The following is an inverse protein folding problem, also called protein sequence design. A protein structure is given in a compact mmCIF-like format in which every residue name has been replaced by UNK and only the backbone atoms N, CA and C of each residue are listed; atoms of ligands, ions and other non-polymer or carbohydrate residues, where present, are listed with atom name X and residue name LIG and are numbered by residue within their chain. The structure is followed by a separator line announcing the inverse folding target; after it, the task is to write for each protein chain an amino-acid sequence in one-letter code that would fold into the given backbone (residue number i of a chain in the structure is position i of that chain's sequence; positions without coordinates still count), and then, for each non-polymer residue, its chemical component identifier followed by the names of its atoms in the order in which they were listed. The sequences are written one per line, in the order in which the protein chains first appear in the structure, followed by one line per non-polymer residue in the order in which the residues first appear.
data_IF_636122880864
#
_entry.id   IF_636122880864
#
_cell.length_a   1.000
_cell.length_b   1.000
_cell.length_c   1.000
_cell.angle_alpha   90.00
_cell.angle_beta   90.00
_cell.angle_gamma   90.00
#
_symmetry.space_group_name_H-M   'P 1'
#
loop_
_entity.id
_entity.type
_entity.pdbx_description
1 polymer ?
#
# COMPACT_ATOMS: atom_id res chain seq x y z
N UNK A 1 -36.51 -25.23 -11.23
CA UNK A 1 -36.37 -24.47 -12.33
C UNK A 1 -37.54 -23.04 -11.86
N UNK A 2 -37.17 -22.46 -11.27
CA UNK A 2 -38.22 -21.15 -10.60
C UNK A 2 -37.68 -20.12 -11.62
N UNK A 3 -38.89 -19.84 -12.39
CA UNK A 3 -38.61 -18.45 -13.38
C UNK A 3 -39.83 -17.63 -12.84
N UNK A 4 -39.29 -16.23 -12.80
CA UNK A 4 -39.79 -15.23 -12.28
C UNK A 4 -39.49 -13.97 -13.58
N UNK A 5 -39.95 -13.18 -14.23
CA UNK A 5 -40.04 -12.57 -14.97
C UNK A 5 -38.84 -13.02 -16.22
N UNK A 6 -39.11 -14.23 -17.16
CA UNK A 6 -37.95 -14.41 -17.93
C UNK A 6 -36.89 -15.24 -17.11
N UNK A 7 -36.27 -14.94 -16.00
CA UNK A 7 -35.22 -15.37 -15.02
C UNK A 7 -35.00 -16.00 -14.15
N UNK A 8 -34.45 -16.94 -14.48
CA UNK A 8 -33.97 -18.10 -13.67
C UNK A 8 -33.39 -18.30 -12.13
N UNK A 9 -34.20 -18.21 -11.24
CA UNK A 9 -33.93 -18.00 -9.43
C UNK A 9 -33.03 -19.34 -8.79
N UNK A 10 -33.25 -20.45 -9.28
CA UNK A 10 -32.83 -21.58 -8.45
C UNK A 10 -31.47 -21.60 -8.90
N UNK A 11 -31.27 -21.14 -10.52
CA UNK A 11 -29.51 -21.10 -10.38
C UNK A 11 -28.63 -20.00 -9.79
N UNK A 12 -27.93 -20.73 -8.87
CA UNK A 12 -27.64 -19.41 -7.57
C UNK A 12 -26.31 -19.54 -7.57
N UNK A 13 -25.63 -19.08 -7.79
CA UNK A 13 -23.90 -18.67 -8.35
C UNK A 13 -23.41 -18.72 -6.55
N UNK A 14 -23.41 -19.25 -5.86
CA UNK A 14 -22.96 -19.16 -4.26
C UNK A 14 -20.94 -18.91 -4.50
N UNK A 15 -20.46 -17.88 -4.27
CA UNK A 15 -18.83 -17.95 -4.52
C UNK A 15 -18.75 -17.79 -3.08
N UNK A 16 -18.28 -18.87 -2.62
CA UNK A 16 -17.34 -18.90 -0.89
C UNK A 16 -16.64 -17.78 -0.56
N UNK A 17 -16.52 -17.25 0.34
CA UNK A 17 -15.65 -16.37 0.76
C UNK A 17 -14.46 -16.88 1.72
N UNK A 18 -13.37 -17.09 0.89
CA UNK A 18 -12.08 -17.73 1.63
C UNK A 18 -11.44 -16.70 3.27
N UNK A 19 -11.84 -15.59 2.47
CA UNK A 19 -11.24 -14.78 3.68
C UNK A 19 -11.91 -14.75 4.66
N UNK A 20 -13.36 -14.35 4.63
CA UNK A 20 -14.28 -14.99 5.78
C UNK A 20 -13.97 -15.92 6.87
N UNK A 21 -13.78 -16.87 6.21
CA UNK A 21 -13.45 -18.54 6.12
C UNK A 21 -12.25 -18.81 6.88
N UNK A 22 -11.03 -18.32 6.51
CA UNK A 22 -10.03 -17.88 7.26
C UNK A 22 -10.05 -17.20 8.63
N UNK A 23 -10.75 -16.19 8.76
CA UNK A 23 -10.84 -15.40 9.90
C UNK A 23 -12.05 -16.18 11.14
N UNK A 24 -12.35 -17.21 10.68
CA UNK A 24 -13.55 -17.45 11.36
C UNK A 24 -12.58 -19.09 11.94
N UNK A 25 -12.35 -19.94 11.14
CA UNK A 25 -11.51 -21.25 12.01
C UNK A 25 -10.30 -21.28 11.52
N UNK A 26 -8.91 -20.35 11.12
CA UNK A 26 -8.54 -20.88 11.49
C UNK A 26 -7.06 -20.16 12.67
N UNK A 27 -6.63 -20.25 13.17
CA UNK A 27 -6.08 -20.27 14.32
C UNK A 27 -4.50 -19.21 14.17
N UNK A 28 -4.64 -17.91 15.00
CA UNK A 28 -3.42 -16.50 14.51
C UNK A 28 -2.08 -17.49 14.13
N UNK A 29 -1.31 -17.38 13.48
CA UNK A 29 -0.07 -17.87 12.71
C UNK A 29 0.83 -17.35 14.02
N UNK A 30 0.76 -16.42 14.62
CA UNK A 30 1.06 -15.70 15.79
C UNK A 30 0.42 -14.95 16.63
N UNK A 31 1.00 -14.84 17.97
CA UNK A 31 -0.12 -13.94 18.56
C UNK A 31 0.43 -12.41 18.61
N UNK A 32 1.19 -12.23 17.83
CA UNK A 32 1.55 -10.55 17.46
C UNK A 32 2.01 -10.27 16.13
N UNK A 33 1.52 -9.35 15.58
CA UNK A 33 1.87 -8.81 14.48
C UNK A 33 3.26 -7.93 13.84
N UNK A 34 3.99 -7.74 14.09
CA UNK A 34 4.92 -7.18 13.66
C UNK A 34 5.22 -5.93 12.86
N UNK A 35 4.64 -4.50 12.87
CA UNK A 35 4.23 -3.75 12.49
C UNK A 35 6.05 -3.03 12.32
N UNK A 36 5.97 -2.77 10.99
CA UNK A 36 7.20 -1.67 11.04
C UNK A 36 7.10 -0.23 10.10
N UNK A 37 6.99 0.98 10.82
CA UNK A 37 6.61 2.31 10.40
C UNK A 37 8.17 2.60 10.12
N UNK A 38 8.22 3.62 8.90
CA UNK A 38 9.37 4.28 8.30
C UNK A 38 8.89 5.60 8.36
N UNK A 39 9.71 6.37 8.69
CA UNK A 39 9.96 8.38 8.79
C UNK A 39 10.95 8.56 7.55
N UNK A 40 10.90 9.09 6.50
CA UNK A 40 12.04 9.68 6.05
C UNK A 40 11.29 11.19 5.12
N UNK A 41 11.49 12.55 5.66
CA UNK A 41 11.52 14.13 5.41
C UNK A 41 12.42 14.21 5.45
N UNK A 42 12.77 14.67 4.24
CA UNK A 42 13.76 15.47 3.68
C UNK A 42 13.59 17.13 3.77
N UNK A 43 12.26 17.67 3.45
CA UNK A 43 12.09 18.67 3.87
C UNK A 43 11.02 19.44 5.42
N UNK A 44 11.53 18.39 6.41
CA UNK A 44 11.00 18.54 7.23
C UNK A 44 9.08 18.50 7.76
N UNK A 45 8.58 18.57 6.91
CA UNK A 45 6.85 18.57 7.06
C UNK A 45 6.70 18.03 8.13
N UNK A 46 5.89 19.57 9.07
CA UNK A 46 5.59 18.83 10.06
C UNK A 46 4.22 18.08 10.18
N UNK A 47 3.37 18.00 9.50
CA UNK A 47 2.34 16.68 9.16
C UNK A 47 2.56 15.57 9.08
N UNK A 48 3.80 15.17 8.67
CA UNK A 48 4.25 13.88 9.24
C UNK A 48 4.68 13.30 10.13
N UNK A 49 5.72 14.20 10.91
CA UNK A 49 5.72 13.89 12.84
C UNK A 49 4.57 13.97 13.09
N UNK A 50 3.49 15.01 12.98
CA UNK A 50 1.91 14.65 13.77
C UNK A 50 1.63 13.39 13.40
N UNK A 51 1.45 13.04 12.34
CA UNK A 51 0.92 11.97 12.06
C UNK A 51 1.31 10.40 12.62
N UNK A 52 2.46 10.10 12.39
CA UNK A 52 3.38 9.02 13.06
C UNK A 52 3.19 9.08 14.25
N UNK A 53 3.03 10.44 15.30
CA UNK A 53 3.12 9.70 16.63
C UNK A 53 2.25 9.88 16.97
N UNK A 54 0.88 10.29 15.83
CA UNK A 54 -0.71 10.07 16.82
C UNK A 54 -0.85 8.22 16.31
N UNK A 55 -0.51 7.88 14.90
CA UNK A 55 -0.37 6.30 14.66
C UNK A 55 0.66 5.34 16.04
N UNK A 56 1.41 5.69 16.24
CA UNK A 56 2.46 5.05 17.31
C UNK A 56 1.33 4.68 18.82
N UNK A 57 1.18 6.00 18.79
CA UNK A 57 -0.16 6.56 20.50
C UNK A 57 -1.31 5.43 19.88
N UNK A 58 -1.75 5.31 19.04
CA UNK A 58 -3.28 4.27 18.82
C UNK A 58 -2.86 3.04 19.03
N UNK A 59 -1.74 2.65 17.96
CA UNK A 59 -1.19 1.26 18.34
C UNK A 59 -0.47 0.86 19.49
N UNK A 60 -0.34 1.89 20.33
CA UNK A 60 0.19 1.26 21.82
C UNK A 60 -0.77 1.55 22.69
N UNK A 61 -1.69 2.28 22.53
CA UNK A 61 -2.81 2.33 23.53
C UNK A 61 -3.88 1.31 23.42
N UNK A 62 -4.31 1.01 21.84
CA UNK A 62 -5.66 0.29 21.54
C UNK A 62 -5.51 -0.99 20.89
N UNK A 63 -4.01 -1.07 20.58
CA UNK A 63 -4.29 -2.60 19.68
C UNK A 63 -2.90 -3.39 20.93
N UNK A 64 -4.02 -4.79 21.09
CA UNK A 64 -3.31 -5.35 21.86
C UNK A 64 -2.93 -7.08 20.81
N UNK A 65 -2.01 -6.73 19.68
CA UNK A 65 -1.83 -7.94 19.00
C UNK A 65 -0.85 -7.30 18.12
N UNK A 66 -0.26 -6.00 18.50
CA UNK A 66 0.55 -5.68 16.98
C UNK A 66 2.24 -5.25 18.38
N UNK A 67 3.35 -5.08 17.71
CA UNK A 67 4.95 -4.46 18.10
C UNK A 67 4.83 -3.86 17.18
N UNK A 68 4.96 -2.76 17.59
CA UNK A 68 5.95 -1.84 16.13
C UNK A 68 7.57 -1.42 16.49
N UNK A 69 7.73 -1.39 15.01
CA UNK A 69 9.36 -0.90 14.87
C UNK A 69 9.00 0.17 14.03
N UNK A 70 10.57 0.87 14.70
CA UNK A 70 10.13 2.21 13.64
C UNK A 70 11.33 2.52 13.23
N UNK A 71 11.51 2.94 11.66
CA UNK A 71 12.84 3.27 11.27
C UNK A 71 12.64 4.65 10.99
N UNK A 72 13.71 5.38 11.55
CA UNK A 72 13.90 6.83 10.84
C UNK A 72 15.04 6.95 10.04
N UNK A 73 14.97 7.72 9.15
CA UNK A 73 15.87 8.30 7.84
C UNK A 73 16.15 9.79 8.25
N UNK A 74 17.49 10.30 8.83
CA UNK A 74 17.36 11.50 8.43
C UNK A 74 18.53 12.15 7.95
N UNK A 75 18.53 13.12 7.59
CA UNK A 75 19.31 13.43 6.34
C UNK A 75 20.75 14.72 7.19
N UNK A 76 21.77 14.12 6.19
CA UNK A 76 22.89 15.24 6.79
C UNK A 76 22.58 15.49 8.60
N UNK A 77 22.99 16.66 8.98
CA UNK A 77 22.99 17.18 10.31
C UNK A 77 21.36 17.39 11.14
N UNK A 78 20.21 16.92 9.87
CA UNK A 78 19.32 16.65 10.94
C UNK A 78 18.80 15.81 11.81
N UNK A 79 18.21 16.34 12.40
CA UNK A 79 18.31 15.24 14.20
C UNK A 79 16.97 14.16 13.91
N UNK A 80 17.19 13.35 14.80
CA UNK A 80 15.89 12.27 14.81
C UNK A 80 15.09 12.67 15.69
N UNK A 81 13.77 12.52 15.31
CA UNK A 81 13.12 13.18 15.91
C UNK A 81 11.77 12.48 16.53
N UNK A 82 11.54 11.23 15.52
CA UNK A 82 11.37 9.89 15.71
C UNK A 82 11.38 9.27 17.00
N UNK A 83 12.71 8.92 16.76
CA UNK A 83 12.78 7.53 17.21
C UNK A 83 13.99 7.97 18.63
N UNK A 84 14.60 6.83 19.15
CA UNK A 84 15.48 6.88 20.63
C UNK A 84 16.38 6.05 20.24
N UNK A 85 17.78 6.08 20.34
CA UNK A 85 18.77 5.59 20.21
C UNK A 85 19.02 4.04 21.54
N UNK A 86 17.63 4.60 22.66
CA UNK A 86 17.74 3.55 23.83
C UNK A 86 16.71 2.94 23.58
N UNK A 87 15.73 3.12 22.44
CA UNK A 87 14.86 1.86 22.24
C UNK A 87 15.25 0.87 21.46
N UNK A 88 14.88 -0.32 21.58
CA UNK A 88 15.29 -1.73 21.04
C UNK A 88 14.76 -2.08 19.39
N UNK A 89 13.31 -1.25 19.93
CA UNK A 89 12.33 -1.44 18.33
C UNK A 89 12.38 -0.19 17.82
N UNK A 90 13.78 0.97 18.04
CA UNK A 90 14.01 2.31 17.21
C UNK A 90 14.95 1.84 16.32
N UNK A 91 15.32 2.26 14.67
CA UNK A 91 16.20 2.07 14.14
C UNK A 91 16.54 4.01 13.75
N UNK A 92 17.79 4.54 14.04
CA UNK A 92 18.17 5.44 13.57
C UNK A 92 18.87 5.35 12.73
N UNK A 93 19.07 5.75 11.45
CA UNK A 93 19.73 5.83 9.89
C UNK A 93 20.09 7.22 9.33
N UNK A 94 21.02 7.15 8.55
CA UNK A 94 21.14 8.51 8.12
C UNK A 94 22.42 8.66 6.85
N UNK A 95 21.87 9.78 5.64
CA UNK A 95 22.47 9.64 4.17
C UNK A 95 22.27 11.18 4.31
N UNK A 96 23.19 10.95 3.28
CA UNK A 96 23.38 12.56 2.71
C UNK A 96 22.63 12.76 1.96
N UNK A 97 21.82 12.42 0.67
CA UNK A 97 20.88 12.48 -0.75
C UNK A 97 19.72 11.93 -0.46
N UNK A 98 18.64 12.79 -0.34
CA UNK A 98 17.25 12.04 -0.60
C UNK A 98 16.97 10.92 -1.75
N UNK A 99 16.46 9.99 -1.55
CA UNK A 99 16.03 9.12 -2.43
C UNK A 99 14.54 8.92 -1.71
N UNK A 100 13.63 8.08 -2.87
CA UNK A 100 12.60 7.37 -2.24
C UNK A 100 13.09 6.06 -1.38
N UNK A 101 12.85 6.25 0.31
CA UNK A 101 13.62 5.14 0.56
C UNK A 101 12.87 4.17 1.27
N UNK A 102 11.52 4.16 1.38
CA UNK A 102 10.48 3.78 2.04
C UNK A 102 10.62 1.87 2.20
N UNK A 103 10.67 1.34 0.57
CA UNK A 103 11.08 0.16 1.19
C UNK A 103 12.34 -0.61 1.59
N UNK A 104 13.45 0.39 1.13
CA UNK A 104 14.82 -0.04 1.55
C UNK A 104 14.59 0.05 3.29
N UNK A 105 14.07 1.04 3.47
CA UNK A 105 13.92 1.33 4.98
C UNK A 105 12.98 0.05 5.77
N UNK A 106 12.00 -0.34 5.23
CA UNK A 106 11.61 -1.50 5.75
C UNK A 106 11.70 -2.90 5.50
N UNK A 107 12.76 -3.00 4.99
CA UNK A 107 13.70 -4.43 4.59
C UNK A 107 15.36 -4.00 5.63
N UNK A 108 15.75 -3.04 6.34
CA UNK A 108 16.43 -2.48 7.00
C UNK A 108 15.94 -2.85 8.29
N UNK A 109 14.67 -2.52 9.00
CA UNK A 109 13.86 -2.57 10.03
C UNK A 109 14.05 -4.33 10.23
N UNK A 110 13.50 -4.86 8.86
CA UNK A 110 13.45 -6.55 9.05
C UNK A 110 14.66 -6.68 9.47
N UNK A 111 15.56 -6.86 8.95
CA UNK A 111 17.04 -7.17 9.18
C UNK A 111 17.53 -7.11 10.24
N UNK A 112 17.08 -5.78 10.98
CA UNK A 112 18.03 -5.00 12.00
C UNK A 112 16.98 -5.14 13.50
N UNK A 113 16.11 -4.94 13.36
CA UNK A 113 14.59 -4.95 14.25
C UNK A 113 14.14 -6.62 15.01
N UNK A 114 13.95 -7.07 13.77
CA UNK A 114 12.68 -8.21 13.93
C UNK A 114 13.11 -9.06 15.07
N UNK A 115 12.43 -9.76 15.39
CA UNK A 115 13.15 -10.79 16.35
C UNK A 115 13.45 -11.99 15.37
N UNK A 116 14.19 -12.87 15.68
CA UNK A 116 14.42 -14.27 14.78
C UNK A 116 13.59 -14.84 14.46
N UNK A 117 12.49 -15.47 15.60
CA UNK A 117 11.52 -16.25 15.15
C UNK A 117 9.81 -15.79 14.90
N UNK A 118 10.39 -13.96 13.98
CA UNK A 118 8.88 -13.72 13.79
C UNK A 118 8.35 -14.27 12.81
N UNK A 119 7.04 -14.59 12.58
CA UNK A 119 6.14 -15.17 12.09
C UNK A 119 5.61 -14.35 10.11
N UNK A 120 4.90 -13.87 10.84
CA UNK A 120 4.09 -12.22 10.08
C UNK A 120 4.84 -10.88 10.55
N UNK A 121 4.65 -9.63 9.63
CA UNK A 121 4.95 -8.60 9.81
C UNK A 121 3.93 -7.99 8.70
N UNK A 122 3.60 -6.81 9.25
CA UNK A 122 3.37 -5.43 8.23
C UNK A 122 4.50 -4.64 8.35
N UNK A 123 4.12 -3.89 6.88
CA UNK A 123 4.89 -2.50 6.77
C UNK A 123 3.56 -1.56 6.42
N UNK A 124 3.31 -0.31 7.13
CA UNK A 124 2.03 0.53 7.26
C UNK A 124 2.29 1.70 6.99
N UNK A 125 1.88 2.49 5.95
CA UNK A 125 1.60 4.17 6.01
C UNK A 125 1.27 4.27 7.29
N UNK A 126 2.25 5.79 8.29
CA UNK A 126 1.67 6.10 9.38
C UNK A 126 1.07 7.22 9.72
N UNK A 127 -0.20 7.10 8.53
CA UNK A 127 -1.00 8.06 8.18
C UNK A 127 -2.67 7.59 7.97
N UNK A 128 -2.73 6.53 8.44
CA UNK A 128 -3.78 5.50 8.33
C UNK A 128 -4.48 5.75 9.65
N UNK A 129 -5.51 4.84 9.89
CA UNK A 129 -6.12 4.54 10.94
C UNK A 129 -7.00 3.50 10.85
N UNK A 130 -7.25 2.18 11.59
CA UNK A 130 -8.00 1.05 11.00
C UNK A 130 -9.09 1.12 12.15
N UNK A 131 -10.44 0.80 11.91
CA UNK A 131 -11.50 1.26 12.17
C UNK A 131 -12.04 -0.04 12.70
N UNK A 132 -11.63 -1.73 12.35
CA UNK A 132 -11.64 -2.49 12.89
C UNK A 132 -10.90 -2.87 14.29
N UNK A 133 -11.21 -3.33 14.88
CA UNK A 133 -10.15 -3.53 16.50
C UNK A 133 -9.56 -4.90 16.16
N UNK A 134 -9.89 -5.73 15.14
CA UNK A 134 -9.39 -7.14 15.19
C UNK A 134 -8.56 -7.01 13.55
N UNK A 135 -8.19 -5.56 13.21
CA UNK A 135 -7.60 -6.29 12.36
C UNK A 135 -6.24 -7.07 12.11
N UNK A 136 -5.10 -7.01 13.15
CA UNK A 136 -4.13 -7.23 13.65
C UNK A 136 -4.41 -9.01 13.70
N UNK A 137 -5.46 -9.26 14.48
CA UNK A 137 -5.72 -10.41 14.50
C UNK A 137 -6.53 -11.23 13.60
N UNK A 138 -6.88 -10.67 12.86
CA UNK A 138 -7.79 -10.99 11.17
C UNK A 138 -6.67 -11.13 10.45
N UNK A 139 -5.64 -10.09 10.37
CA UNK A 139 -4.37 -10.59 9.46
C UNK A 139 -4.02 -11.55 9.52
N UNK A 140 -3.20 -11.99 11.27
CA UNK A 140 -2.59 -13.04 11.80
C UNK A 140 -3.20 -14.65 11.45
N UNK A 141 -4.52 -14.24 11.07
CA UNK A 141 -4.98 -15.62 10.52
C UNK A 141 -5.62 -16.03 9.17
N UNK A 142 -5.45 -14.76 8.27
CA UNK A 142 -5.57 -15.15 6.87
C UNK A 142 -3.93 -15.47 6.38
N UNK A 143 -3.22 -15.04 6.79
CA UNK A 143 -1.70 -15.42 6.90
C UNK A 143 -1.54 -16.90 7.37
N UNK A 144 -2.25 -17.11 7.95
CA UNK A 144 -2.06 -18.61 8.77
C UNK A 144 -2.86 -19.90 7.54
N UNK A 145 -1.67 -19.74 6.41
CA UNK A 145 -2.29 -21.11 5.65
C UNK A 145 -3.09 -20.31 4.84
N UNK A 146 -3.85 -19.46 4.65
CA UNK A 146 -4.88 -19.29 3.27
C UNK A 146 -3.96 -18.63 2.33
N UNK A 147 -3.47 -16.94 2.61
CA UNK A 147 -2.75 -16.28 2.01
C UNK A 147 -1.30 -15.99 2.44
N UNK A 148 -0.18 -15.78 1.77
CA UNK A 148 1.05 -15.11 1.95
C UNK A 148 1.36 -14.10 1.89
N UNK A 149 0.25 -12.63 1.56
CA UNK A 149 0.59 -11.34 1.34
C UNK A 149 -0.94 -10.94 1.40
N UNK A 150 -1.11 -10.04 2.34
CA UNK A 150 -2.71 -9.14 2.23
C UNK A 150 -2.21 -8.18 2.38
N UNK A 151 -2.92 -7.21 1.53
CA UNK A 151 -3.58 -5.89 1.84
C UNK A 151 -4.43 -5.81 3.44
N UNK A 152 -4.27 -4.74 3.97
CA UNK A 152 -4.64 -5.14 5.68
C UNK A 152 -5.70 -4.53 5.58
N UNK A 153 -6.48 -4.12 5.02
CA UNK A 153 -7.88 -3.21 4.67
C UNK A 153 -8.28 -3.64 3.29
N UNK A 154 -10.00 -3.84 3.15
CA UNK A 154 -10.69 -3.44 2.27
C UNK A 154 -11.23 -2.49 1.36
N UNK A 155 -11.48 -1.02 2.06
CA UNK A 155 -11.78 -0.17 1.75
C UNK A 155 -11.19 1.04 2.55
N UNK A 156 -10.25 1.82 2.19
CA UNK A 156 -10.21 3.27 2.34
C UNK A 156 -11.05 4.29 2.23
N UNK A 157 -11.11 5.55 3.52
CA UNK A 157 -11.76 6.27 3.31
C UNK A 157 -10.40 7.43 3.46
N UNK A 158 -10.74 8.43 2.16
CA UNK A 158 -10.13 9.08 2.22
C UNK A 158 -10.31 10.89 2.79
N UNK A 159 -9.65 11.11 3.31
CA UNK A 159 -10.39 12.60 4.56
C UNK A 159 -9.45 14.05 3.51
N UNK A 160 -10.27 15.13 3.69
CA UNK A 160 -9.73 16.17 3.81
C UNK A 160 -9.16 16.65 5.62
N UNK A 161 -8.44 17.96 5.01
CA UNK A 161 -7.88 18.84 6.50
C UNK A 161 -8.98 18.46 7.95
N UNK A 162 -10.07 18.53 7.37
CA UNK A 162 -11.00 18.52 8.31
C UNK A 162 -11.84 17.32 8.69
N UNK A 163 -11.54 16.23 8.30
CA UNK A 163 -11.82 15.07 8.53
C UNK A 163 -12.90 14.44 8.00
N UNK A 164 -13.14 15.18 7.12
CA UNK A 164 -14.71 14.59 5.86
C UNK A 164 -14.31 13.65 4.80
N UNK A 165 -15.03 12.44 4.42
CA UNK A 165 -14.62 11.93 3.49
C UNK A 165 -14.49 12.96 2.12
N UNK A 166 -13.82 12.54 1.96
CA UNK A 166 -13.38 13.00 0.07
C UNK A 166 -14.23 11.65 -0.89
N UNK A 167 -13.57 10.65 -0.82
CA UNK A 167 -13.46 10.27 -1.82
C UNK A 167 -13.12 8.36 -1.12
N UNK A 168 -14.06 6.96 -1.50
CA UNK A 168 -13.44 6.08 -1.13
C UNK A 168 -12.97 5.34 -2.02
N UNK A 169 -12.02 4.55 -1.67
CA UNK A 169 -10.90 3.85 -2.48
C UNK A 169 -10.94 2.00 -2.18
N UNK A 170 -11.47 1.30 -3.48
CA UNK A 170 -11.11 -0.43 -2.54
C UNK A 170 -9.47 -0.71 -2.81
N UNK A 171 -9.50 -1.78 -2.18
CA UNK A 171 -7.80 -2.01 -2.08
C UNK A 171 -7.86 -3.09 -3.25
N UNK A 172 -6.38 -3.04 -3.63
CA UNK A 172 -5.96 -3.85 -4.74
C UNK A 172 -6.02 -5.31 -4.31
N UNK A 173 -5.50 -5.60 -3.13
CA UNK A 173 -6.17 -7.04 -2.53
C UNK A 173 -7.36 -7.56 -2.65
N UNK A 174 -8.47 -6.63 -2.09
CA UNK A 174 -10.02 -6.82 -2.24
C UNK A 174 -10.25 -6.93 -3.37
N UNK A 175 -9.90 -6.24 -4.48
CA UNK A 175 -10.56 -6.61 -5.56
C UNK A 175 -10.01 -7.75 -6.62
N UNK A 176 -8.82 -7.85 -6.59
CA UNK A 176 -8.10 -8.95 -6.86
C UNK A 176 -8.87 -10.41 -6.50
N UNK A 177 -9.10 -10.28 -5.30
CA UNK A 177 -9.81 -11.42 -4.67
C UNK A 177 -11.25 -11.51 -5.05
N UNK A 178 -11.90 -10.32 -5.02
CA UNK A 178 -13.35 -10.80 -6.06
C UNK A 178 -13.43 -11.25 -7.42
N UNK A 179 -11.93 -11.13 -8.07
CA UNK A 179 -12.19 -11.33 -9.42
C UNK A 179 -12.45 -10.01 -10.13
N UNK A 180 -12.44 -8.87 -9.61
CA UNK A 180 -12.80 -8.17 -10.71
C UNK A 180 -11.81 -7.97 -11.77
N UNK A 181 -12.17 -7.56 -12.91
CA UNK A 181 -11.60 -6.88 -14.10
C UNK A 181 -10.05 -6.12 -13.61
N UNK A 182 -8.97 -5.93 -13.75
CA UNK A 182 -8.21 -5.05 -13.58
C UNK A 182 -8.02 -4.40 -14.62
N UNK A 183 -7.99 -2.81 -14.96
CA UNK A 183 -8.09 -1.80 -15.97
C UNK A 183 -6.78 -1.13 -15.13
N UNK A 184 -6.11 -0.68 -16.60
CA UNK A 184 -5.06 0.63 -16.10
C UNK A 184 -5.65 1.79 -16.68
N UNK A 185 -5.26 2.67 -15.37
CA UNK A 185 -5.86 4.17 -16.11
C UNK A 185 -6.82 4.57 -14.60
N UNK A 186 -7.37 5.88 -15.11
CA UNK A 186 -8.22 5.83 -14.02
C UNK A 186 -9.57 5.90 -14.16
N UNK A 187 -9.73 4.74 -13.65
CA UNK A 187 -11.47 4.27 -13.53
C UNK A 187 -12.13 4.71 -11.81
N UNK A 188 -13.50 4.69 -11.70
CA UNK A 188 -14.21 4.42 -10.78
C UNK A 188 -13.72 3.39 -9.74
N UNK A 189 -13.13 2.63 -10.33
CA UNK A 189 -13.18 0.94 -9.71
C UNK A 189 -11.27 1.13 -9.82
N UNK A 190 -10.51 2.01 -9.45
CA UNK A 190 -9.01 1.90 -8.88
C UNK A 190 -8.48 1.36 -7.90
N UNK A 191 -7.69 0.02 -8.28
CA UNK A 191 -7.88 -0.70 -7.30
C UNK A 191 -6.45 -0.50 -6.67
N UNK A 192 -6.62 0.19 -5.54
CA UNK A 192 -5.30 1.10 -4.35
C UNK A 192 -4.31 0.17 -3.74
N UNK A 193 -3.33 0.58 -4.18
CA UNK A 193 -2.32 -0.58 -4.11
C UNK A 193 -1.60 -0.17 -2.72
N UNK A 194 -1.57 1.07 -2.01
CA UNK A 194 -0.86 2.14 -1.37
C UNK A 194 -1.35 1.50 0.37
N UNK A 195 -0.74 2.02 1.63
CA UNK A 195 -1.20 2.09 2.59
C UNK A 195 -0.60 1.44 4.14
N UNK A 196 -1.04 -0.21 3.30
CA UNK A 196 -0.51 -1.16 4.47
C UNK A 196 -1.12 -2.78 3.61
N UNK A 197 0.18 -3.04 4.01
CA UNK A 197 0.32 -4.51 3.20
C UNK A 197 1.00 -5.51 5.10
N UNK A 198 0.63 -6.86 4.88
CA UNK A 198 1.68 -7.84 6.11
C UNK A 198 1.77 -8.99 5.14
N UNK A 199 2.99 -9.23 5.36
CA UNK A 199 3.01 -10.71 4.68
C UNK A 199 3.45 -12.02 5.96
N UNK A 200 3.86 -12.88 5.33
CA UNK A 200 4.30 -14.21 6.10
C UNK A 200 5.89 -14.19 6.16
N UNK A 201 6.69 -14.90 6.77
CA UNK A 201 8.35 -14.79 7.01
C UNK A 201 8.47 -15.18 5.83
N UNK A 202 8.02 -16.41 5.10
CA UNK A 202 8.39 -17.51 4.27
C UNK A 202 8.28 -16.64 2.87
N UNK A 203 7.10 -15.83 2.91
CA UNK A 203 6.53 -14.98 1.63
C UNK A 203 7.96 -13.68 1.66
N UNK A 204 7.90 -12.87 2.86
CA UNK A 204 9.45 -11.85 2.98
C UNK A 204 10.78 -12.38 2.26
N UNK A 205 10.41 -13.68 2.63
CA UNK A 205 12.11 -14.09 1.95
C UNK A 205 12.32 -14.87 0.91
N UNK A 206 10.67 -15.49 -0.14
CA UNK A 206 10.53 -15.67 -1.46
C UNK A 206 10.81 -14.14 -2.18
N UNK A 207 10.70 -13.27 -1.49
CA UNK A 207 10.73 -11.99 -2.45
C UNK A 207 12.03 -11.16 -2.79
N UNK A 208 13.07 -11.92 -1.34
CA UNK A 208 14.14 -11.30 -1.30
C UNK A 208 14.15 -9.89 -0.61
N UNK A 209 13.29 -9.25 0.24
CA UNK A 209 13.23 -8.35 0.44
C UNK A 209 12.25 -7.59 -0.42
N UNK A 210 11.39 -6.60 0.02
CA UNK A 210 10.69 -5.57 -0.99
C UNK A 210 11.35 -4.98 -1.85
N UNK A 211 10.65 -4.51 -2.87
CA UNK A 211 11.22 -3.59 -4.37
C UNK A 211 11.57 -2.23 -3.93
N UNK A 212 12.96 -2.10 -3.49
CA UNK A 212 13.60 -1.12 -3.34
C UNK A 212 14.12 -0.22 -4.36
N UNK A 213 13.95 -0.35 -5.42
CA UNK A 213 15.12 0.88 -6.51
C UNK A 213 13.72 1.33 -7.47
N UNK A 214 12.75 1.52 -6.51
CA UNK A 214 11.84 2.51 -6.66
C UNK A 214 11.91 4.24 -6.33
N UNK A 215 13.51 4.52 -6.61
CA UNK A 215 13.86 5.37 -5.96
C UNK A 215 12.48 6.84 -6.41
N UNK A 216 11.54 6.91 -6.79
CA UNK A 216 10.85 8.62 -6.73
C UNK A 216 9.33 7.80 -6.36
N UNK A 217 9.45 6.49 -5.59
CA UNK A 217 7.89 5.87 -4.99
C UNK A 217 7.03 4.91 -6.05
N UNK A 218 6.09 4.53 -5.63
CA UNK A 218 5.30 3.67 -6.56
C UNK A 218 5.84 2.11 -6.37
N UNK A 219 6.92 1.65 -5.30
CA UNK A 219 7.01 0.64 -4.94
C UNK A 219 6.30 -0.31 -4.79
N UNK A 220 5.00 0.07 -3.89
CA UNK A 220 3.42 -0.61 -3.51
C UNK A 220 2.63 -1.02 -4.78
N UNK A 221 2.80 0.06 -5.80
CA UNK A 221 2.35 -0.14 -7.06
C UNK A 221 2.80 -1.53 -8.03
N UNK A 222 4.50 -1.28 -7.97
CA UNK A 222 5.46 -2.18 -8.63
C UNK A 222 4.95 -3.51 -8.13
N UNK A 223 5.27 -3.52 -6.98
CA UNK A 223 4.49 -5.22 -5.81
C UNK A 223 3.37 -5.95 -6.36
N UNK A 224 2.50 -5.02 -6.50
CA UNK A 224 1.35 -4.96 -6.17
C UNK A 224 0.71 -5.59 -7.81
N UNK A 225 1.27 -5.10 -8.93
CA UNK A 225 1.51 -5.60 -10.16
C UNK A 225 2.20 -7.03 -10.60
N UNK A 226 3.57 -6.87 -10.06
CA UNK A 226 4.09 -8.04 -9.83
C UNK A 226 3.47 -9.27 -9.06
N UNK A 227 2.63 -9.12 -8.22
CA UNK A 227 2.32 -10.59 -7.57
C UNK A 227 0.65 -11.13 -8.40
N UNK A 228 0.24 -10.22 -9.57
CA UNK A 228 -0.75 -10.38 -10.76
C UNK A 228 -0.18 -10.68 -12.16
N UNK A 229 1.77 -10.49 -11.70
CA UNK A 229 2.04 -10.85 -13.34
C UNK A 229 1.82 -9.85 -14.37
N UNK A 230 2.19 -8.40 -13.60
CA UNK A 230 1.69 -7.08 -14.65
C UNK A 230 2.98 -6.43 -14.20
N UNK A 231 4.04 -6.82 -13.53
CA UNK A 231 4.86 -5.69 -13.16
C UNK A 231 5.55 -4.80 -13.89
N UNK A 232 5.78 -4.87 -15.22
CA UNK A 232 6.37 -4.53 -16.12
C UNK A 232 5.33 -3.25 -16.63
N UNK A 233 3.87 -3.60 -16.47
CA UNK A 233 3.45 -2.09 -16.67
C UNK A 233 2.90 -1.12 -15.24
N UNK A 234 3.85 -1.64 -14.17
CA UNK A 234 3.62 -0.93 -13.18
C UNK A 234 4.40 0.48 -13.50
N UNK A 235 5.49 0.82 -14.65
CA UNK A 235 6.02 2.22 -15.21
C UNK A 235 6.17 2.29 -16.47
N UNK A 236 6.45 3.35 -16.52
CA UNK A 236 6.23 3.95 -18.20
C UNK A 236 6.76 3.14 -19.69
N UNK A 237 6.13 3.14 -20.38
CA UNK A 237 6.80 2.59 -21.68
C UNK A 237 8.39 2.91 -21.85
N UNK A 238 8.44 3.87 -21.77
CA UNK A 238 9.81 4.20 -21.82
C UNK A 238 11.01 4.27 -20.67
N UNK A 239 10.72 3.64 -19.66
CA UNK A 239 11.38 3.30 -18.95
C UNK A 239 12.72 2.68 -19.37
N UNK A 240 13.77 2.82 -18.63
CA UNK A 240 14.96 1.88 -19.35
C UNK A 240 14.77 0.57 -18.78
N UNK A 241 15.22 -0.05 -19.48
CA UNK A 241 15.03 -1.69 -20.61
C UNK A 241 15.62 -2.58 -18.88
N UNK A 242 16.54 -2.07 -18.31
CA UNK A 242 16.95 -2.42 -17.03
C UNK A 242 16.09 -2.06 -16.05
N UNK A 243 15.76 -1.20 -15.95
CA UNK A 243 14.44 -1.06 -14.47
C UNK A 243 13.56 -1.85 -15.26
N UNK A 244 12.80 -1.88 -16.33
CA UNK A 244 11.96 -3.30 -16.19
C UNK A 244 12.67 -4.38 -16.07
N UNK A 245 13.58 -5.15 -16.31
CA UNK A 245 14.02 -6.34 -15.93
C UNK A 245 14.35 -6.65 -14.16
N UNK A 246 14.60 -5.74 -13.56
CA UNK A 246 14.94 -5.39 -11.68
C UNK A 246 13.07 -6.15 -11.33
N UNK A 247 12.73 -4.92 -12.11
CA UNK A 247 10.88 -5.17 -11.79
C UNK A 247 10.59 -7.01 -12.21
N UNK A 248 10.57 -7.20 -13.50
CA UNK A 248 10.37 -8.67 -13.92
C UNK A 248 11.23 -9.60 -13.13
N UNK A 249 12.36 -9.87 -12.69
CA UNK A 249 13.37 -10.46 -11.96
C UNK A 249 12.49 -10.26 -10.19
N UNK A 250 11.84 -9.05 -9.65
CA UNK A 250 10.89 -9.56 -8.59
C UNK A 250 9.97 -10.46 -8.73
N UNK A 251 9.13 -9.50 -9.76
CA UNK A 251 8.22 -10.38 -10.46
C UNK A 251 7.79 -11.89 -10.56
N UNK A 252 9.09 -12.08 -11.09
CA UNK A 252 9.52 -13.92 -11.38
C UNK A 252 9.62 -14.71 -9.81
N UNK A 253 10.07 -14.10 -8.65
CA UNK A 253 10.64 -14.67 -7.42
C UNK A 253 8.90 -14.66 -7.13
N UNK A 254 7.95 -13.65 -7.59
CA UNK A 254 6.57 -13.72 -6.09
C UNK A 254 5.59 -14.21 -6.78
N UNK A 255 5.95 -14.87 -7.85
CA UNK A 255 4.20 -15.14 -9.42
C UNK A 255 3.68 -16.37 -9.07
N UNK A 256 4.12 -17.00 -7.42
CA UNK A 256 3.27 -18.12 -6.52
C UNK A 256 3.21 -17.82 -5.46
N UNK A 257 2.78 -16.71 -4.90
CA UNK A 257 2.68 -15.99 -3.74
C UNK A 257 1.14 -15.67 -3.75
N UNK A 258 0.65 -16.28 -2.71
CA UNK A 258 -1.10 -16.19 -2.78
C UNK A 258 -1.75 -14.50 -2.17
N UNK A 259 -1.92 -14.10 -2.95
CA UNK A 259 -2.60 -12.60 -2.44
C UNK A 259 -3.84 -12.18 -1.89
N UNK A 260 -4.15 -11.84 -0.54
CA UNK A 260 -5.21 -11.43 -0.61
C UNK A 260 -5.48 -10.18 0.01
N UNK A 261 -6.70 -9.96 0.92
CA UNK A 261 -6.76 -9.25 1.90
C UNK A 261 -7.19 -9.24 3.10
N UNK A 262 -7.64 -8.27 4.01
CA UNK A 262 -8.00 -8.08 5.47
C UNK A 262 -9.44 -7.23 5.45
N UNK A 263 -10.67 -7.95 5.18
CA UNK A 263 -11.90 -7.38 5.38
C UNK A 263 -12.18 -5.87 6.47
N UNK A 264 -12.02 -4.75 6.07
CA UNK A 264 -12.13 -3.78 7.07
C UNK A 264 -12.03 -2.23 6.14
N UNK A 265 -12.51 -1.17 6.98
CA UNK A 265 -12.54 -0.24 6.56
C UNK A 265 -11.15 0.70 7.09
N UNK A 266 -10.16 1.72 6.24
CA UNK A 266 -9.13 2.53 7.30
C UNK A 266 -9.45 3.75 6.63
N UNK A 267 -9.36 4.96 7.74
CA UNK A 267 -9.44 6.16 7.50
C UNK A 267 -7.75 6.59 6.94
N UNK A 268 -7.57 7.49 5.65
CA UNK A 268 -6.19 8.31 5.68
C UNK A 268 -6.49 9.76 5.39
N UNK A 269 -5.66 10.09 7.04
CA UNK A 269 -5.72 11.61 6.73
C UNK A 269 -4.86 12.00 5.79
N UNK A 270 -5.66 13.36 5.80
CA UNK A 270 -4.84 14.24 5.27
C UNK A 270 -3.51 15.04 4.99
N UNK A 271 -2.40 15.21 4.47
CA UNK A 271 -1.29 15.46 4.60
C UNK A 271 -0.54 16.50 3.23
N UNK A 272 -1.48 16.95 3.08
CA UNK A 272 -1.32 18.08 1.69
C UNK A 272 -2.01 17.11 0.37
N UNK A 273 -2.22 18.35 -0.61
CA UNK A 273 -3.10 17.83 -1.35
C UNK A 273 -2.38 16.77 -2.91
N UNK A 274 -3.65 16.26 -2.96
CA UNK A 274 -2.93 14.59 -4.13
C UNK A 274 -2.68 15.68 -5.69
N UNK A 275 -2.71 16.71 -5.62
CA UNK A 275 -2.44 17.16 -6.99
C UNK A 275 -1.09 17.66 -6.91
N UNK A 276 -0.12 18.00 -5.69
CA UNK A 276 1.24 18.32 -5.36
C UNK A 276 2.15 16.90 -5.54
N UNK A 277 1.09 15.66 -5.37
CA UNK A 277 1.72 14.86 -5.29
C UNK A 277 2.37 14.20 -6.63
N UNK A 278 2.21 14.88 -7.81
CA UNK A 278 2.87 14.32 -9.01
C UNK A 278 2.48 12.88 -9.68
N UNK A 279 1.28 12.29 -8.56
CA UNK A 279 1.53 10.71 -9.56
C UNK A 279 1.18 10.43 -11.26
N UNK A 280 0.46 11.89 -11.90
CA UNK A 280 0.21 11.25 -13.09
C UNK A 280 1.99 11.17 -13.95
N UNK A 281 2.70 12.47 -13.18
CA UNK A 281 4.37 13.27 -14.07
C UNK A 281 5.10 13.04 -13.46
N UNK A 282 5.53 12.46 -12.14
CA UNK A 282 6.60 12.67 -11.63
C UNK A 282 7.63 11.26 -12.09
N UNK A 283 7.17 10.00 -13.11
CA UNK A 283 7.91 9.06 -13.99
C UNK A 283 8.38 9.84 -14.85
N UNK A 284 8.44 11.18 -15.53
CA UNK A 284 9.06 11.53 -16.54
C UNK A 284 9.89 11.95 -15.73
N UNK A 285 10.46 12.30 -14.55
CA UNK A 285 12.15 12.58 -14.19
C UNK A 285 12.62 11.59 -14.11
N UNK A 286 11.99 10.10 -14.09
CA UNK A 286 12.70 8.96 -14.00
C UNK A 286 13.22 8.65 -15.65
N UNK A 287 12.21 9.43 -16.48
CA UNK A 287 12.46 8.88 -17.93
C UNK A 287 13.44 10.06 -18.78
N UNK A 288 13.31 11.32 -18.73
CA UNK A 288 13.88 12.51 -18.99
C UNK A 288 15.25 12.20 -18.48
N UNK A 289 15.95 11.46 -17.38
CA UNK A 289 17.23 11.06 -16.86
C UNK A 289 17.79 9.61 -16.88
N UNK A 290 17.43 9.30 -17.51
CA UNK A 290 17.58 7.54 -18.24
C UNK A 290 17.65 7.00 -17.50
N UNK A 291 16.92 6.72 -15.97
CA UNK A 291 17.13 6.23 -14.49
C UNK A 291 17.46 4.74 -14.69
N UNK A 292 18.94 4.14 -14.21
CA UNK A 292 19.10 2.69 -14.20
C UNK A 292 19.33 2.69 -13.14
N UNK A 293 18.60 1.53 -12.25
CA UNK A 293 18.81 1.07 -10.97
C UNK A 293 20.17 0.44 -10.65
N UNK A 294 20.82 -0.06 -11.60
CA UNK A 294 22.06 -1.13 -11.75
C UNK A 294 23.39 0.69 -11.62
N UNK A 295 23.31 1.41 -12.63
CA UNK A 295 24.25 1.95 -12.85
C UNK A 295 24.35 3.40 -11.62
N UNK A 296 22.79 3.59 -11.66
CA UNK A 296 22.74 4.90 -10.92
C UNK A 296 22.33 4.71 -9.04
N UNK A 297 21.99 3.94 -8.66
CA UNK A 297 21.83 3.55 -7.43
C UNK A 297 22.55 2.20 -6.78
N UNK A 298 24.01 2.12 -5.50
CA UNK A 298 24.41 1.14 -4.85
C UNK A 298 23.95 1.43 -3.29
N UNK A 299 24.12 0.67 -2.83
CA UNK A 299 24.16 0.73 -0.93
C UNK A 299 25.50 1.04 -0.32
N UNK A 300 25.52 2.01 0.46
CA UNK A 300 26.86 1.88 1.61
C UNK A 300 26.52 0.70 2.41
N UNK A 301 27.45 0.91 3.27
CA UNK A 301 28.22 -0.20 4.40
C UNK A 301 27.25 -0.89 5.26
N UNK A 302 26.13 0.41 5.51
CA UNK A 302 25.03 0.10 6.15
C UNK A 302 23.71 -0.26 5.39
N UNK A 303 23.70 -0.85 4.09
CA UNK A 303 22.60 -1.26 3.10
C UNK A 303 21.91 0.08 2.83
N UNK A 304 22.19 1.20 3.18
CA UNK A 304 21.20 2.14 2.98
C UNK A 304 21.57 2.60 1.14
N UNK A 305 20.44 2.58 0.65
CA UNK A 305 20.15 3.17 -0.86
C UNK A 305 20.88 4.47 -0.46
N UNK A 306 21.73 4.77 -1.91
CA UNK A 306 22.77 6.05 -2.40
C UNK A 306 23.10 5.98 -3.73
N UNK A 307 23.66 7.21 -4.23
CA UNK A 307 23.68 7.47 -5.49
C UNK A 307 24.95 6.95 -5.86
N UNK A 308 25.28 6.20 -7.06
CA UNK A 308 26.74 5.61 -7.37
C UNK A 308 27.07 7.55 -7.97
N UNK A 309 28.47 7.53 -8.19
CA UNK A 309 29.14 7.94 -8.90
C UNK A 309 28.73 8.44 -10.34
N UNK A 310 28.17 7.47 -11.08
CA UNK A 310 27.58 7.98 -12.46
C UNK A 310 25.98 7.74 -12.27
N UNK A 311 24.96 8.19 -11.31
CA UNK A 311 23.94 8.87 -10.64
C UNK A 311 23.68 10.61 -11.03
N UNK A 312 23.36 10.98 -12.22
CA UNK A 312 22.92 12.07 -12.61
C UNK A 312 22.63 12.99 -11.72
N UNK A 313 23.23 14.47 -11.30
CA UNK A 313 23.12 15.81 -10.51
C UNK A 313 21.82 16.13 -10.74
N UNK A 314 21.24 16.09 -12.15
CA UNK A 314 19.88 16.78 -12.18
C UNK A 314 18.60 15.85 -11.69
N UNK A 315 18.86 14.25 -11.88
CA UNK A 315 18.06 13.55 -11.30
C UNK A 315 17.76 13.56 -9.98
N UNK A 316 18.79 14.07 -9.11
CA UNK A 316 18.53 13.73 -7.74
C UNK A 316 18.28 15.62 -7.44
N UNK A 317 18.67 16.82 -7.97
CA UNK A 317 17.88 17.79 -8.04
C UNK A 317 16.21 17.43 -8.28
N UNK A 318 16.02 17.17 -9.05
CA UNK A 318 14.58 16.96 -9.56
C UNK A 318 13.54 15.81 -8.54
N UNK A 319 14.59 15.34 -8.14
CA UNK A 319 13.71 14.46 -6.89
C UNK A 319 13.83 15.08 -5.86
N UNK A 320 14.71 16.21 -5.08
CA UNK A 320 14.73 16.80 -4.39
C UNK A 320 13.59 18.13 -4.73
N UNK A 321 13.26 18.64 -5.48
CA UNK A 321 12.34 19.48 -6.48
C UNK A 321 10.79 18.70 -6.07
N UNK A 322 10.93 17.35 -5.95
CA UNK A 322 9.32 16.66 -6.38
C UNK A 322 9.15 16.62 -5.16
N UNK A 323 9.97 16.23 -3.97
CA UNK A 323 9.93 15.99 -2.68
C UNK A 323 9.15 17.37 -1.63
N UNK A 324 10.17 18.82 -2.29
CA UNK A 324 9.52 20.13 -1.83
C UNK A 324 8.18 20.49 -2.62
N UNK A 325 7.86 20.01 -3.56
CA UNK A 325 6.46 20.20 -4.55
C UNK A 325 4.98 19.60 -3.87
N UNK A 326 5.65 18.54 -3.28
CA UNK A 326 4.60 17.53 -2.13
C UNK A 326 3.74 18.53 -1.34
N UNK A 327 4.69 19.44 -0.58
CA UNK A 327 4.05 20.39 0.38
C UNK A 327 2.74 19.38 1.56
N UNK A 328 3.71 19.03 2.30
CA UNK A 328 2.55 17.87 3.21
C UNK A 328 2.23 18.82 4.47
N UNK A 329 2.61 19.71 4.54
CA UNK A 329 1.92 21.03 5.19
C UNK A 329 1.01 21.65 4.95
N UNK A 330 0.57 21.73 3.87
CA UNK A 330 -0.43 22.73 3.27
C UNK A 330 -1.80 22.81 3.89
N UNK A 331 -2.23 23.48 4.28
CA UNK A 331 -3.92 24.73 5.03
C UNK A 331 -3.32 24.07 6.63
N UNK A 332 -1.70 23.62 7.03
CA UNK A 332 -1.43 23.59 8.46
C UNK A 332 -0.29 24.68 8.62
N UNK A 333 -0.42 25.27 7.98
CA UNK A 333 0.67 26.61 8.05
C UNK A 333 -0.20 27.81 8.63
N UNK A 334 -0.37 28.29 9.06
CA UNK A 334 -1.54 29.32 9.97
C UNK A 334 -1.22 29.01 11.08
N UNK A 335 -0.51 30.18 11.40
CA UNK A 335 -0.83 31.26 12.72
C UNK A 335 -0.63 32.47 12.24
N UNK A 336 -0.95 32.95 10.63
CA UNK A 336 -1.64 34.47 10.36
C UNK A 336 -2.93 34.40 10.98
N UNK A 337 -2.36 35.66 11.79
CA UNK A 337 -4.14 36.70 11.78
C UNK A 337 -5.10 36.45 11.19
N UNK A 338 -6.43 36.20 11.11
CA UNK A 338 -7.69 36.27 10.20
C UNK A 338 -7.54 37.96 10.19
N UNK A 339 -7.03 38.19 8.79
CA UNK A 339 -7.49 39.07 7.77
C UNK A 339 -8.73 38.65 7.70
N UNK A 340 -10.28 39.48 7.61
CA UNK A 340 -11.61 39.30 7.01
C UNK A 340 -11.20 38.68 5.52
N UNK A 341 -11.67 37.50 5.39
CA UNK A 341 -12.24 37.23 3.98
C UNK A 341 -13.83 37.05 3.67
N UNK A 342 -14.60 38.22 3.12
CA UNK A 342 -16.06 38.01 3.11
C UNK A 342 -16.77 36.76 2.14
N UNK A 343 -17.76 36.87 2.96
CA UNK A 343 -18.27 35.40 2.59
C UNK A 343 -18.68 35.29 0.59
N UNK A 344 -18.39 34.42 0.29
CA UNK A 344 -18.57 34.09 -0.86
C UNK A 344 -19.64 32.98 -1.07
N UNK A 345 -20.95 33.21 -1.21
CA UNK A 345 -21.82 32.13 -0.66
C UNK A 345 -22.76 31.93 -2.38
N UNK A 346 -22.34 30.98 -2.98
CA UNK A 346 -22.73 30.72 -4.05
C UNK A 346 -23.93 29.81 -3.81
N UNK A 347 -25.29 30.47 -3.91
CA UNK A 347 -26.53 29.86 -3.71
C UNK A 347 -26.85 29.60 -4.95
N UNK A 348 -26.83 28.17 -5.81
CA UNK A 348 -27.48 28.13 -6.67
C UNK A 348 -29.40 27.47 -6.60
N UNK A 349 -30.21 28.76 -6.72
CA UNK A 349 -31.29 28.52 -6.73
C UNK A 349 -32.00 28.95 -7.81
N UNK A 350 -32.32 28.06 -9.27
CA UNK A 350 -33.45 28.67 -10.00
C UNK A 350 -34.78 29.05 -9.63
N UNK A 351 -35.08 30.35 -10.27
CA UNK A 351 -36.76 30.49 -10.81
C UNK A 351 -37.19 31.41 -11.56
N UNK A 352 -37.93 31.38 -12.68
CA UNK A 352 -38.89 32.09 -13.17
C UNK A 352 -39.01 33.92 -12.46
N UNK A 353 -39.17 34.47 -13.50
CA UNK A 353 -39.91 35.10 -14.19
C UNK A 353 -39.43 36.34 -15.61
N UNK A 354 -40.30 36.41 -16.22
CA UNK A 354 -40.74 37.45 -16.95
C UNK A 354 -40.52 39.21 -17.65
N UNK A 355 -40.59 39.34 -18.63
CA UNK A 355 -40.89 40.92 -19.45
C UNK A 355 -40.22 41.86 -19.53
N UNK A 356 -39.25 41.64 -21.09
CA UNK A 356 -39.95 42.19 -21.86
C UNK A 356 -38.95 43.54 -22.81
N UNK A 357 -39.05 43.98 -24.28
CA UNK A 357 -38.70 45.10 -25.21
C UNK A 357 -37.20 44.32 -25.44
N UNK A 358 -37.36 44.66 -27.16
CA UNK A 358 -37.42 45.12 -27.73
C UNK A 358 -36.89 44.82 -28.80
N UNK A 359 -37.16 44.53 -30.50
CA UNK A 359 -36.22 45.14 -31.36
C UNK A 359 -35.09 44.03 -31.91
N UNK A 360 -35.12 43.52 -33.36
CA UNK A 360 -35.49 44.23 -34.39
C UNK A 360 -35.08 43.06 -36.00
N UNK A 361 -35.57 42.63 -36.35
CA UNK A 361 -35.47 42.01 -37.87
C UNK A 361 -35.38 40.72 -37.80
N UNK A 362 -35.98 40.29 -38.66
CA UNK A 362 -36.41 40.10 -40.00
C UNK A 362 -35.24 38.66 -41.07
N UNK A 363 -35.31 37.66 -40.99
CA UNK A 363 -35.74 37.23 -42.34
C UNK A 363 -35.54 36.05 -42.64
N UNK A 364 -36.95 34.98 -43.00
CA UNK A 364 -36.71 33.72 -43.86
C UNK A 364 -36.08 32.47 -44.13
N UNK A 365 -37.02 31.48 -44.61
CA UNK A 365 -36.55 30.60 -44.87
C UNK A 365 -36.39 28.91 -44.55
N UNK A 366 -37.90 28.48 -43.92
CA UNK A 366 -38.00 27.20 -44.42
C UNK A 366 -37.11 26.12 -45.44
N UNK A 367 -37.04 25.42 -44.90
CA UNK A 367 -37.30 23.93 -45.67
C UNK A 367 -36.03 22.80 -45.68
N UNK A 368 -36.66 21.53 -45.58
CA UNK A 368 -36.78 20.05 -45.75
C UNK A 368 -34.90 19.66 -45.54
N UNK A 369 -34.92 18.07 -45.15
CA UNK A 369 -34.81 17.24 -46.14
C UNK A 369 -33.08 16.85 -45.91
N UNK A 370 -33.06 15.40 -45.16
CA UNK A 370 -32.70 14.13 -45.60
C UNK A 370 -31.17 13.96 -45.88
N UNK A 371 -31.00 12.41 -44.89
CA UNK A 371 -30.16 11.48 -45.11
C UNK A 371 -28.49 11.62 -45.58
N UNK A 372 -27.92 10.86 -44.48
CA UNK A 372 -26.85 9.92 -45.34
C UNK A 372 -26.18 9.42 -43.80
N UNK A 373 -26.24 7.93 -43.62
CA UNK A 373 -24.97 6.46 -43.49
C UNK A 373 -23.74 7.71 -43.58
N UNK A 374 -22.92 6.61 -42.20
CA UNK A 374 -21.97 5.92 -42.51
C UNK A 374 -21.74 5.01 -41.75
N UNK A 375 -21.94 3.90 -41.87
CA UNK A 375 -21.00 2.66 -40.66
C UNK A 375 -19.91 2.27 -40.89
N UNK A 376 -19.23 2.05 -39.67
CA UNK A 376 -17.96 1.63 -40.21
C UNK A 376 -17.76 0.60 -39.41
N UNK A 377 -17.71 -1.05 -40.27
CA UNK A 377 -17.37 -2.42 -39.43
C UNK A 377 -15.85 -2.41 -39.64
N UNK A 378 -15.02 -3.25 -38.24
CA UNK A 378 -13.99 -4.16 -38.97
C UNK A 378 -14.12 -5.23 -38.07
N UNK A 379 -14.70 -6.04 -38.70
CA UNK A 379 -14.70 -7.37 -37.85
C UNK A 379 -13.17 -8.09 -38.58
N UNK A 380 -11.90 -8.84 -37.43
CA UNK A 380 -11.01 -9.84 -38.06
C UNK A 380 -11.18 -11.02 -36.99
N UNK A 381 -11.22 -11.60 -37.27
CA UNK A 381 -11.71 -13.27 -36.83
C UNK A 381 -10.32 -13.93 -37.76
N UNK A 382 -9.50 -14.80 -36.88
CA UNK A 382 -8.72 -15.55 -37.02
C UNK A 382 -7.69 -16.79 -36.26
N UNK A 383 -8.24 -17.66 -36.19
CA UNK A 383 -8.59 -19.39 -36.09
C UNK A 383 -7.48 -19.77 -36.75
N UNK A 384 -6.83 -20.56 -35.95
CA UNK A 384 -5.72 -21.70 -36.27
C UNK A 384 -6.03 -22.69 -35.34
N UNK A 385 -6.64 -24.14 -35.69
CA UNK A 385 -6.00 -25.31 -35.21
C UNK A 385 -5.15 -25.64 -36.14
N UNK A 386 -4.23 -26.47 -35.19
CA UNK A 386 -3.60 -28.19 -35.63
C UNK A 386 -3.42 -29.00 -34.55
N UNK A 387 -3.90 -30.26 -35.20
CA UNK A 387 -3.71 -30.81 -34.44
C UNK A 387 -2.72 -31.99 -35.34
N UNK A 388 -2.05 -32.62 -34.10
CA UNK A 388 -1.46 -33.89 -34.58
C UNK A 388 -0.17 -34.70 -33.97
N UNK A 389 -0.71 -35.88 -33.32
CA UNK A 389 0.45 -36.37 -32.87
C UNK A 389 1.46 -36.58 -32.03
N UNK A 390 0.94 -37.89 -30.70
CA UNK A 390 1.70 -38.65 -29.92
C UNK A 390 3.19 -38.72 -30.60
N UNK A 391 3.77 -39.18 -29.36
CA UNK A 391 4.76 -40.36 -28.75
C UNK A 391 4.63 -40.52 -27.03
N UNK A 392 4.41 -41.41 -26.52
CA UNK A 392 4.82 -42.71 -25.34
C UNK A 392 6.68 -42.36 -25.03
N UNK A 393 6.62 -42.31 -23.74
CA UNK A 393 7.99 -43.04 -23.39
C UNK A 393 7.73 -43.14 -21.96
N UNK A 394 7.59 -44.39 -21.36
CA UNK A 394 7.29 -44.47 -19.98
C UNK A 394 8.93 -44.94 -19.91
N UNK A 395 9.54 -44.76 -18.52
CA UNK A 395 10.54 -45.46 -17.68
C UNK A 395 10.57 -45.30 -16.13
N UNK A 396 10.50 -46.41 -15.76
CA UNK A 396 10.82 -46.62 -14.40
C UNK A 396 11.80 -46.72 -13.93
N UNK A 397 11.68 -46.90 -12.23
CA UNK A 397 12.55 -47.51 -11.36
C UNK A 397 13.74 -46.52 -10.94
N UNK A 398 14.39 -46.34 -9.82
CA UNK A 398 14.41 -46.96 -8.38
C UNK A 398 14.71 -46.07 -7.36
N UNK A 399 14.53 -47.13 -6.19
CA UNK A 399 14.62 -46.21 -4.92
C UNK A 399 15.99 -46.91 -4.41
N UNK A 400 16.67 -46.29 -3.18
CA UNK A 400 17.52 -46.89 -2.01
C UNK A 400 17.27 -45.60 -1.21
N UNK A 401 16.42 -45.16 -0.53
CA UNK A 401 17.07 -46.26 1.25
C UNK A 401 18.32 -45.54 1.88
N UNK A 402 18.18 -45.55 3.24
CA UNK A 402 19.37 -44.92 4.01
C UNK A 402 18.51 -44.47 5.53
N UNK A 403 18.64 -45.06 5.87
CA UNK A 403 18.27 -45.02 7.22
C UNK A 403 19.66 -44.82 8.83
N UNK A 404 19.01 -44.19 9.42
CA UNK A 404 19.98 -44.48 10.68
C UNK A 404 19.83 -43.25 12.05
N UNK A 405 18.93 -42.91 12.72
CA UNK A 405 18.73 -43.45 14.11
C UNK A 405 19.56 -43.09 15.01
N UNK A 406 18.77 -43.04 16.53
CA UNK A 406 19.62 -42.20 17.57
C UNK A 406 19.08 -40.92 18.38
N UNK A 407 18.30 -41.09 19.21
CA UNK A 407 18.06 -41.54 20.87
C UNK A 407 19.37 -40.45 21.91
N UNK A 408 18.73 -39.98 22.78
CA UNK A 408 17.51 -39.84 23.21
C UNK A 408 17.94 -38.69 24.54
N UNK A 409 17.23 -38.03 25.73
CA UNK A 409 17.48 -37.18 26.37
C UNK A 409 15.80 -36.26 27.21
N UNK A 410 15.15 -36.91 27.60
CA UNK A 410 14.18 -36.55 28.45
C UNK A 410 15.45 -36.06 29.59
N UNK A 411 14.54 -34.99 30.38
CA UNK A 411 14.58 -34.63 31.46
C UNK A 411 13.43 -34.08 32.26
N UNK A 412 12.72 -34.59 32.55
CA UNK A 412 11.64 -34.21 34.02
C UNK A 412 12.06 -33.36 34.69
N UNK A 413 11.45 -32.28 35.48
CA UNK A 413 11.86 -31.35 36.11
C UNK A 413 9.74 -31.02 36.41
N UNK A 414 9.30 -31.51 37.48
CA UNK A 414 8.08 -30.85 38.05
C UNK A 414 7.37 -29.93 38.21
N UNK A 415 5.88 -29.87 38.01
CA UNK A 415 4.92 -28.69 38.62
C UNK A 415 5.48 -27.66 40.03
N UNK A 416 5.28 -26.92 40.37
CA UNK A 416 4.46 -26.06 41.35
C UNK A 416 5.08 -24.70 41.29
N UNK A 417 4.37 -23.56 40.46
CA UNK A 417 3.84 -22.46 41.20
C UNK A 417 2.43 -21.44 40.40
N UNK A 418 1.12 -21.50 40.25
CA UNK A 418 0.48 -20.72 39.77
C UNK A 418 0.20 -19.56 40.66
N UNK A 419 0.84 -18.10 40.46
CA UNK A 419 0.35 -16.99 41.13
C UNK A 419 0.06 -15.88 40.18
N UNK A 420 -1.45 -15.37 40.05
CA UNK A 420 -2.07 -14.57 39.89
C UNK A 420 -1.32 -13.21 40.13
N UNK A 421 -1.08 -12.67 38.88
CA UNK A 421 -0.70 -10.65 38.65
C UNK A 421 -1.90 -10.33 38.59
N UNK A 422 -3.10 -10.31 39.06
CA UNK A 422 -4.06 -9.48 39.08
C UNK A 422 -4.23 -8.92 40.17
N UNK A 423 -3.56 -7.83 40.83
CA UNK A 423 -3.20 -6.52 41.02
C UNK A 423 -1.85 -6.07 41.43
N UNK A 424 -2.14 -5.14 40.88
CA UNK A 424 -1.08 -3.82 40.88
C UNK A 424 -1.22 -2.85 39.54
N UNK A 425 -2.65 -2.40 40.09
CA UNK A 425 -2.49 -1.01 39.06
C UNK A 425 -4.12 0.25 39.62
N UNK A 426 -4.96 0.14 40.04
CA UNK A 426 -6.02 1.01 40.97
C UNK A 426 -5.37 1.85 42.17
N UNK A 427 -4.31 2.68 42.01
CA UNK A 427 -4.59 3.71 42.89
C UNK A 427 -3.84 5.16 42.57
N UNK A 428 -4.08 6.25 42.20
CA UNK A 428 -3.65 7.26 42.31
C UNK A 428 -3.78 7.95 41.02
N UNK A 429 -5.12 8.18 40.75
CA UNK A 429 -5.70 9.52 40.15
C UNK A 429 -6.02 10.52 41.13
N UNK A 430 -5.85 11.51 41.35
CA UNK A 430 -5.94 12.84 42.10
C UNK A 430 -4.85 13.33 42.77
N UNK A 431 -4.34 14.12 42.24
CA UNK A 431 -3.94 15.28 42.52
C UNK A 431 -3.08 16.16 41.51
N UNK A 432 -3.64 17.59 40.73
CA UNK A 432 -3.05 18.64 40.40
C UNK A 432 -3.95 19.41 39.59
N UNK A 433 -5.37 19.74 40.11
CA UNK A 433 -5.65 21.02 39.79
C UNK A 433 -5.83 21.94 40.94
N UNK A 434 -5.27 22.98 40.62
CA UNK A 434 -4.94 24.24 41.52
C UNK A 434 -3.70 24.34 41.87
N UNK A 435 -2.61 25.36 41.68
CA UNK A 435 -2.66 26.40 42.17
C UNK A 435 -1.09 27.41 41.36
N UNK A 436 -1.49 28.41 40.58
CA UNK A 436 -0.91 29.90 40.45
C UNK A 436 -0.23 29.38 39.43
#
# INVERSE_FOLDING_TARGET
MTVINDIEIDDIQYKRNVIKEAIHNNEPIDDTLHVILTISNPCLYARRYILIKEFIQRMELEETNVAIYVVELAYKNQKFIITSATNKRHLQIRTEVPLWHKENMVNLGVRRLLPPNWKAMAWIDSDVEFDSPSWALDTLKVLNGTKDVVQVFSHCIDMNKDEDTMQIFSSFGHQFVKGRPYFSGKSKDFWHPGYGWACTRKAYDTMGGLFERAILGSGDHIMALSFIQKGATAVNPESTDDYKESILAFQNRVKRLRVGYVPGVIRHYYHGSKKNRGYGERWKILVDWEFSPFAHVTTDDEDILIPTRDCPEGLLDDIMGYFASRNEDEFYQDGSVDDDDEDGSDDDESSDNDESSDNDEEDNDEDDGSDNDEEDNDEDDGSDNDEGSDNDDESSDNEDDGSDNDEDGSVVASDDEKLNWFQILHITVDKFINRT
#
